data_IF_963113547915
#
_entry.id   IF_963113547915
#
_cell.length_a   1.000
_cell.length_b   1.000
_cell.length_c   1.000
_cell.angle_alpha   90.00
_cell.angle_beta   90.00
_cell.angle_gamma   90.00
#
_symmetry.space_group_name_H-M   'P 1'
#
loop_
_entity.id
_entity.type
_entity.pdbx_description
1 polymer ?
2 branched ?
3 non-polymer ?
4 non-polymer ?
5 water ?
#
# COMPACT_ATOMS: atom_id res chain seq x y z
N UNK A 1 24.48 7.64 -6.76
CA UNK A 1 25.92 7.56 -7.14
C UNK A 1 26.66 8.81 -6.58
N UNK A 2 27.03 8.74 -5.30
CA UNK A 2 27.95 9.71 -4.66
C UNK A 2 27.36 10.79 -3.75
N UNK A 3 27.29 10.51 -2.45
CA UNK A 3 26.79 11.46 -1.42
C UNK A 3 25.90 10.68 -0.45
N UNK A 4 25.30 11.35 0.57
CA UNK A 4 24.08 10.76 1.16
C UNK A 4 22.97 10.76 0.12
N UNK A 5 22.14 9.71 0.08
CA UNK A 5 21.08 9.60 -0.94
C UNK A 5 19.66 9.54 -0.33
N UNK A 6 18.68 9.98 -1.11
CA UNK A 6 17.29 10.04 -0.59
C UNK A 6 16.32 9.25 -1.46
N UNK A 7 15.41 8.56 -0.78
CA UNK A 7 14.32 7.83 -1.42
C UNK A 7 13.00 8.27 -0.78
N UNK A 8 11.95 8.27 -1.60
CA UNK A 8 10.68 8.88 -1.24
C UNK A 8 9.59 7.90 -1.63
N UNK A 9 8.89 7.37 -0.63
CA UNK A 9 7.97 6.25 -0.79
C UNK A 9 6.53 6.76 -0.61
N UNK A 10 5.59 6.29 -1.45
CA UNK A 10 4.21 6.57 -1.25
C UNK A 10 3.56 5.85 -0.03
N UNK A 11 2.34 6.27 0.35
CA UNK A 11 1.63 5.49 1.38
C UNK A 11 1.21 4.11 0.92
N UNK A 12 0.86 3.26 1.88
CA UNK A 12 0.34 1.97 1.63
C UNK A 12 -1.06 2.12 0.96
N UNK A 13 -1.36 1.31 -0.09
CA UNK A 13 -2.68 1.44 -0.68
C UNK A 13 -3.83 1.33 0.35
N UNK A 14 -3.75 0.37 1.28
CA UNK A 14 -4.79 0.27 2.32
C UNK A 14 -5.02 1.55 3.08
N UNK A 15 -3.94 2.25 3.40
CA UNK A 15 -4.00 3.50 4.11
C UNK A 15 -4.62 4.60 3.27
N UNK A 16 -4.41 4.59 1.94
CA UNK A 16 -5.05 5.59 1.10
C UNK A 16 -6.54 5.34 0.85
N UNK A 17 -6.96 4.10 1.00
CA UNK A 17 -8.30 3.67 0.65
C UNK A 17 -9.31 3.54 1.80
N UNK A 18 -8.83 3.68 3.05
CA UNK A 18 -9.70 3.65 4.24
C UNK A 18 -9.62 5.02 4.92
N UNK A 19 -10.73 5.77 4.87
CA UNK A 19 -10.75 7.13 5.36
C UNK A 19 -10.46 7.18 6.87
N UNK A 20 -10.65 6.05 7.56
CA UNK A 20 -10.32 5.95 8.99
C UNK A 20 -8.82 5.94 9.23
N UNK A 21 -8.01 5.55 8.24
CA UNK A 21 -6.56 5.44 8.44
C UNK A 21 -5.79 6.72 8.21
N UNK A 22 -4.48 6.66 8.39
CA UNK A 22 -3.62 7.80 8.26
C UNK A 22 -2.46 7.51 7.23
N UNK A 23 -2.72 7.74 5.92
CA UNK A 23 -1.70 7.55 4.91
C UNK A 23 -0.57 8.53 5.10
N UNK A 24 0.67 8.06 4.91
CA UNK A 24 1.85 8.93 4.97
C UNK A 24 2.86 8.66 3.85
N UNK A 25 3.51 9.73 3.45
CA UNK A 25 4.59 9.69 2.53
C UNK A 25 5.84 9.70 3.37
N UNK A 26 6.81 8.86 3.01
CA UNK A 26 7.99 8.66 3.81
C UNK A 26 9.28 9.01 3.05
N UNK A 27 10.12 9.87 3.64
CA UNK A 27 11.33 10.35 3.01
C UNK A 27 12.50 9.82 3.82
N UNK A 28 13.37 9.07 3.14
CA UNK A 28 14.44 8.34 3.82
C UNK A 28 15.76 8.82 3.28
N UNK A 29 16.64 9.27 4.19
CA UNK A 29 17.97 9.68 3.82
C UNK A 29 18.95 8.64 4.34
N UNK A 30 19.70 8.03 3.44
CA UNK A 30 20.77 7.07 3.81
C UNK A 30 22.17 7.58 3.43
N UNK A 31 23.19 6.90 3.96
CA UNK A 31 24.61 7.22 3.71
C UNK A 31 24.99 8.57 4.30
N UNK A 32 24.55 8.82 5.52
CA UNK A 32 24.93 10.06 6.21
C UNK A 32 26.04 9.74 7.24
N UNK A 33 27.04 10.61 7.34
CA UNK A 33 28.26 10.32 8.13
C UNK A 33 28.08 10.70 9.60
N UNK A 34 28.89 10.12 10.50
CA UNK A 34 28.85 10.54 11.93
C UNK A 34 29.35 11.95 12.08
N UNK A 35 30.27 12.33 11.19
CA UNK A 35 30.71 13.72 11.01
C UNK A 35 29.58 14.77 10.95
N UNK A 36 28.56 14.49 10.13
CA UNK A 36 27.43 15.42 9.90
C UNK A 36 26.15 14.71 10.32
N UNK A 37 25.85 14.68 11.64
CA UNK A 37 24.75 13.84 12.14
C UNK A 37 23.35 14.31 11.71
N UNK A 38 23.18 15.64 11.61
CA UNK A 38 21.89 16.29 11.51
C UNK A 38 21.43 16.50 10.07
N UNK A 39 20.13 16.28 9.85
CA UNK A 39 19.51 16.45 8.54
C UNK A 39 18.25 17.32 8.68
N UNK A 40 18.10 18.30 7.79
CA UNK A 40 16.91 19.16 7.73
C UNK A 40 16.03 18.79 6.56
N UNK A 41 14.76 18.61 6.86
CA UNK A 41 13.75 18.27 5.89
C UNK A 41 12.83 19.46 5.72
N UNK A 42 12.60 19.82 4.46
CA UNK A 42 11.51 20.71 4.11
C UNK A 42 10.54 19.93 3.25
N UNK A 43 9.25 20.13 3.47
CA UNK A 43 8.21 19.34 2.79
C UNK A 43 7.24 20.31 2.14
N UNK A 44 6.75 19.97 0.94
CA UNK A 44 5.92 20.85 0.12
C UNK A 44 4.76 20.06 -0.47
N UNK A 45 3.57 20.65 -0.48
CA UNK A 45 2.39 20.02 -1.13
C UNK A 45 2.01 20.94 -2.30
N UNK A 46 2.18 20.45 -3.54
CA UNK A 46 2.06 21.29 -4.73
C UNK A 46 2.86 22.59 -4.57
N UNK A 47 4.06 22.48 -4.05
CA UNK A 47 4.93 23.61 -3.92
C UNK A 47 4.78 24.48 -2.72
N UNK A 48 3.80 24.22 -1.84
CA UNK A 48 3.53 25.05 -0.67
C UNK A 48 4.16 24.33 0.51
N UNK A 49 5.02 25.03 1.27
CA UNK A 49 5.72 24.35 2.34
C UNK A 49 4.69 24.08 3.45
N UNK A 50 4.75 22.89 4.02
CA UNK A 50 3.88 22.45 5.11
C UNK A 50 4.72 21.99 6.28
N UNK A 51 4.13 21.91 7.48
CA UNK A 51 4.92 21.82 8.75
C UNK A 51 4.65 20.65 9.62
N UNK A 52 3.84 19.72 9.12
CA UNK A 52 3.34 18.66 10.00
C UNK A 52 4.17 17.40 10.00
N UNK A 53 5.29 17.38 9.29
CA UNK A 53 6.07 16.17 9.25
C UNK A 53 6.77 15.87 10.55
N UNK A 54 7.10 14.60 10.76
CA UNK A 54 7.73 14.15 11.99
C UNK A 54 8.95 13.33 11.60
N UNK A 55 10.10 13.68 12.17
CA UNK A 55 11.35 12.99 11.90
C UNK A 55 11.54 11.92 12.95
N UNK A 56 11.85 10.72 12.50
CA UNK A 56 11.97 9.59 13.42
C UNK A 56 13.39 9.72 13.93
N UNK A 57 13.69 9.04 15.05
CA UNK A 57 15.02 9.24 15.64
C UNK A 57 16.11 8.54 14.82
N UNK A 58 17.13 9.30 14.38
CA UNK A 58 18.25 8.78 13.56
C UNK A 58 18.96 7.59 14.23
N UNK A 59 19.53 6.70 13.42
CA UNK A 59 19.92 5.36 13.90
C UNK A 59 21.07 4.79 13.07
N UNK A 60 22.15 4.33 13.75
CA UNK A 60 23.37 3.92 13.04
C UNK A 60 23.14 2.66 12.21
N UNK A 61 23.59 2.73 10.97
CA UNK A 61 23.64 1.57 10.08
C UNK A 61 24.97 0.87 10.28
N UNK A 62 24.93 -0.43 10.02
CA UNK A 62 26.01 -1.33 10.40
C UNK A 62 27.28 -1.08 9.54
N UNK A 63 27.11 -0.38 8.42
CA UNK A 63 28.23 0.18 7.63
C UNK A 63 28.66 1.61 8.03
N UNK A 64 28.68 1.91 9.32
CA UNK A 64 29.21 3.18 9.87
C UNK A 64 28.29 4.39 9.72
N UNK A 65 27.47 4.40 8.66
CA UNK A 65 26.61 5.52 8.32
C UNK A 65 25.32 5.57 9.17
N UNK A 66 24.61 6.69 9.04
CA UNK A 66 23.30 6.90 9.67
C UNK A 66 22.20 6.83 8.61
N UNK A 67 21.00 6.51 9.08
CA UNK A 67 19.78 6.49 8.26
C UNK A 67 18.77 7.35 9.01
N UNK A 68 18.28 8.42 8.35
CA UNK A 68 17.26 9.34 8.93
C UNK A 68 15.96 9.32 8.10
N UNK A 69 14.83 9.22 8.79
CA UNK A 69 13.49 9.08 8.17
C UNK A 69 12.56 10.23 8.61
N UNK A 70 12.03 10.99 7.63
CA UNK A 70 10.87 11.90 7.87
C UNK A 70 9.54 11.33 7.27
N UNK A 71 8.49 11.34 8.06
CA UNK A 71 7.18 10.97 7.55
C UNK A 71 6.18 12.11 7.58
N UNK A 72 5.53 12.33 6.45
CA UNK A 72 4.46 13.32 6.33
C UNK A 72 3.07 12.70 6.16
N UNK A 73 2.16 12.98 7.06
CA UNK A 73 0.76 12.45 6.96
C UNK A 73 0.11 13.25 5.82
N UNK A 74 -0.59 12.56 4.92
CA UNK A 74 -1.26 13.19 3.78
C UNK A 74 -2.80 13.04 3.98
N UNK A 75 -3.59 13.97 3.44
CA UNK A 75 -5.02 13.92 3.51
C UNK A 75 -5.56 12.96 2.47
N UNK A 76 -6.54 12.17 2.88
CA UNK A 76 -7.14 11.15 2.02
C UNK A 76 -7.48 11.66 0.59
N UNK A 77 -8.19 12.77 0.54
CA UNK A 77 -8.66 13.37 -0.67
C UNK A 77 -7.50 13.95 -1.47
N UNK A 78 -6.56 14.62 -0.78
CA UNK A 78 -5.39 15.20 -1.47
C UNK A 78 -4.61 14.18 -2.25
N UNK A 79 -4.34 13.00 -1.65
CA UNK A 79 -3.54 12.01 -2.29
C UNK A 79 -4.27 11.50 -3.54
N UNK A 80 -5.55 11.23 -3.37
CA UNK A 80 -6.30 10.58 -4.44
C UNK A 80 -6.61 11.60 -5.54
N UNK A 81 -6.61 12.89 -5.23
CA UNK A 81 -6.77 13.95 -6.26
C UNK A 81 -5.49 14.36 -6.94
N UNK A 82 -4.37 13.68 -6.65
CA UNK A 82 -3.16 13.92 -7.36
C UNK A 82 -2.21 15.01 -6.90
N UNK A 83 -2.30 15.46 -5.66
CA UNK A 83 -1.37 16.50 -5.18
C UNK A 83 0.06 15.91 -5.18
N UNK A 84 1.06 16.76 -5.35
CA UNK A 84 2.48 16.33 -5.46
C UNK A 84 3.17 16.64 -4.14
N UNK A 85 3.83 15.63 -3.59
CA UNK A 85 4.55 15.76 -2.33
C UNK A 85 6.05 15.78 -2.59
N UNK A 86 6.68 16.87 -2.14
CA UNK A 86 8.12 17.00 -2.26
C UNK A 86 8.81 16.99 -0.92
N UNK A 87 9.92 16.26 -0.88
CA UNK A 87 10.77 16.18 0.28
C UNK A 87 12.11 16.79 -0.16
N UNK A 88 12.56 17.85 0.53
CA UNK A 88 13.91 18.44 0.30
C UNK A 88 14.79 18.14 1.52
N UNK A 89 16.00 17.63 1.27
CA UNK A 89 16.90 17.16 2.33
C UNK A 89 18.23 17.94 2.30
N UNK A 90 18.60 18.44 3.49
CA UNK A 90 19.77 19.26 3.69
C UNK A 90 20.65 18.63 4.75
N UNK A 91 21.99 18.69 4.53
CA UNK A 91 22.97 17.93 5.34
C UNK A 91 24.40 18.44 5.13
N UNK A 92 25.14 18.55 6.23
CA UNK A 92 26.54 19.09 6.21
C UNK A 92 27.47 18.33 5.23
N UNK A 93 27.21 17.02 5.03
CA UNK A 93 27.93 16.23 4.03
C UNK A 93 27.51 16.38 2.58
N UNK A 94 26.70 17.39 2.28
CA UNK A 94 25.93 17.43 1.07
C UNK A 94 25.90 18.88 0.57
N UNK A 95 26.84 19.23 -0.32
CA UNK A 95 27.09 20.63 -0.68
C UNK A 95 25.85 21.39 -1.17
N UNK A 96 24.88 20.68 -1.75
CA UNK A 96 23.61 21.28 -2.13
C UNK A 96 22.46 20.36 -1.67
N UNK A 97 21.32 20.96 -1.34
CA UNK A 97 20.12 20.18 -1.01
C UNK A 97 19.64 19.32 -2.17
N UNK A 98 19.08 18.18 -1.82
CA UNK A 98 18.50 17.22 -2.75
C UNK A 98 17.01 17.22 -2.54
N UNK A 99 16.25 17.12 -3.64
CA UNK A 99 14.82 17.02 -3.57
C UNK A 99 14.27 15.92 -4.48
N UNK A 100 13.20 15.30 -3.99
CA UNK A 100 12.43 14.22 -4.64
C UNK A 100 10.93 14.52 -4.50
N UNK A 101 10.15 14.17 -5.53
CA UNK A 101 8.74 14.39 -5.51
C UNK A 101 7.99 13.12 -5.85
N UNK A 102 6.83 12.93 -5.23
CA UNK A 102 6.00 11.78 -5.48
C UNK A 102 4.56 12.24 -5.60
N UNK A 103 3.78 11.48 -6.36
CA UNK A 103 2.33 11.65 -6.42
C UNK A 103 1.72 10.35 -6.96
N UNK A 104 0.42 10.22 -6.81
CA UNK A 104 -0.36 9.06 -7.27
C UNK A 104 -0.16 8.85 -8.79
N UNK A 105 -0.22 7.60 -9.25
CA UNK A 105 -0.17 7.34 -10.66
C UNK A 105 -1.27 8.12 -11.42
N UNK A 106 -0.90 8.74 -12.54
CA UNK A 106 -1.86 9.47 -13.40
C UNK A 106 -2.46 8.54 -14.46
N UNK A 107 -3.68 8.81 -14.90
CA UNK A 107 -4.34 7.98 -15.94
C UNK A 107 -5.78 7.74 -15.52
N UNK A 108 -6.68 7.37 -16.44
CA UNK A 108 -8.11 7.22 -16.08
C UNK A 108 -8.27 6.04 -15.09
N UNK A 109 -8.95 6.24 -13.93
CA UNK A 109 -9.16 5.08 -13.06
C UNK A 109 -10.09 4.07 -13.70
N UNK A 110 -9.73 2.79 -13.55
CA UNK A 110 -10.52 1.68 -14.03
C UNK A 110 -10.77 0.65 -12.90
N UNK A 111 -12.00 0.18 -12.85
CA UNK A 111 -12.56 -0.54 -11.73
C UNK A 111 -12.08 -1.97 -11.78
N UNK A 112 -11.63 -2.53 -10.64
CA UNK A 112 -11.36 -3.97 -10.67
C UNK A 112 -12.60 -4.84 -10.91
N UNK A 113 -12.39 -5.95 -11.63
CA UNK A 113 -13.39 -7.00 -11.78
C UNK A 113 -12.86 -8.15 -10.99
N UNK A 114 -13.73 -8.73 -10.16
CA UNK A 114 -13.34 -9.74 -9.18
C UNK A 114 -14.07 -11.06 -9.38
N UNK A 115 -13.30 -12.14 -9.41
CA UNK A 115 -13.84 -13.49 -9.66
C UNK A 115 -13.26 -14.46 -8.64
N UNK A 116 -14.11 -15.29 -8.06
CA UNK A 116 -13.67 -16.32 -7.14
C UNK A 116 -13.86 -17.70 -7.72
N UNK A 117 -13.09 -18.62 -7.16
CA UNK A 117 -13.09 -19.99 -7.63
C UNK A 117 -12.94 -20.93 -6.44
N UNK A 118 -13.83 -21.95 -6.34
CA UNK A 118 -13.63 -22.95 -5.30
C UNK A 118 -12.50 -23.92 -5.62
N UNK A 119 -12.08 -24.72 -4.66
CA UNK A 119 -11.01 -25.68 -4.93
C UNK A 119 -11.43 -26.69 -6.03
N UNK A 120 -10.45 -27.18 -6.78
CA UNK A 120 -10.64 -28.30 -7.71
C UNK A 120 -11.02 -29.61 -6.97
N UNK A 121 -11.54 -30.59 -7.71
CA UNK A 121 -11.80 -31.92 -7.14
C UNK A 121 -10.47 -32.57 -6.70
N UNK A 122 -9.46 -32.43 -7.57
CA UNK A 122 -8.05 -32.72 -7.21
C UNK A 122 -7.70 -32.13 -5.87
N UNK A 123 -7.77 -30.80 -5.78
CA UNK A 123 -7.45 -30.02 -4.56
C UNK A 123 -8.02 -30.58 -3.25
N UNK A 124 -9.23 -31.14 -3.30
CA UNK A 124 -9.90 -31.60 -2.09
C UNK A 124 -9.61 -33.00 -1.58
N UNK A 125 -8.58 -33.64 -2.11
CA UNK A 125 -8.12 -34.86 -1.50
C UNK A 125 -7.20 -34.57 -0.32
N UNK A 126 -6.85 -33.30 -0.11
CA UNK A 126 -5.83 -32.92 0.87
C UNK A 126 -6.48 -32.33 2.08
N UNK A 127 -5.73 -32.24 3.17
CA UNK A 127 -6.25 -31.72 4.43
C UNK A 127 -6.55 -30.20 4.40
N UNK A 128 -5.86 -29.49 3.51
CA UNK A 128 -6.08 -28.08 3.22
C UNK A 128 -6.61 -27.93 1.81
N UNK A 129 -7.40 -26.87 1.62
CA UNK A 129 -7.80 -26.43 0.31
C UNK A 129 -7.51 -24.97 0.11
N UNK A 130 -7.41 -24.58 -1.15
CA UNK A 130 -7.06 -23.22 -1.49
C UNK A 130 -8.22 -22.57 -2.22
N UNK A 131 -8.60 -21.37 -1.80
CA UNK A 131 -9.61 -20.58 -2.53
C UNK A 131 -8.96 -19.45 -3.31
N UNK A 132 -9.43 -19.23 -4.54
CA UNK A 132 -8.78 -18.33 -5.46
C UNK A 132 -9.66 -17.10 -5.75
N UNK A 133 -8.99 -15.95 -5.82
CA UNK A 133 -9.62 -14.68 -6.12
C UNK A 133 -8.82 -14.03 -7.23
N UNK A 134 -9.41 -13.89 -8.40
CA UNK A 134 -8.76 -13.25 -9.54
C UNK A 134 -9.32 -11.83 -9.64
N UNK A 135 -8.43 -10.87 -9.77
CA UNK A 135 -8.81 -9.46 -9.83
C UNK A 135 -8.13 -8.87 -11.06
N UNK A 136 -8.93 -8.39 -12.02
CA UNK A 136 -8.42 -7.85 -13.29
C UNK A 136 -9.05 -6.51 -13.64
N UNK A 137 -8.36 -5.78 -14.50
CA UNK A 137 -9.00 -4.66 -15.24
C UNK A 137 -8.87 -3.36 -14.50
N UNK A 138 -8.00 -3.33 -13.48
CA UNK A 138 -7.90 -2.16 -12.64
C UNK A 138 -6.72 -1.23 -13.02
N UNK A 139 -6.97 0.06 -12.81
CA UNK A 139 -5.96 1.09 -12.95
C UNK A 139 -6.26 2.25 -11.95
N UNK A 140 -5.27 2.76 -11.26
CA UNK A 140 -3.87 2.36 -11.27
C UNK A 140 -3.69 1.05 -10.52
N UNK A 141 -2.43 0.69 -10.38
CA UNK A 141 -2.01 -0.59 -9.80
C UNK A 141 -2.16 -0.70 -8.28
N UNK A 142 -2.26 0.44 -7.60
CA UNK A 142 -2.44 0.45 -6.14
C UNK A 142 -3.74 -0.22 -5.73
N UNK A 143 -3.62 -1.26 -4.94
CA UNK A 143 -4.78 -2.07 -4.60
C UNK A 143 -4.46 -2.82 -3.32
N UNK A 144 -5.49 -3.19 -2.59
CA UNK A 144 -5.28 -4.01 -1.40
C UNK A 144 -6.32 -5.07 -1.45
N UNK A 145 -5.89 -6.32 -1.25
CA UNK A 145 -6.82 -7.47 -1.31
C UNK A 145 -6.60 -8.25 -0.02
N UNK A 146 -7.70 -8.68 0.59
CA UNK A 146 -7.71 -9.37 1.89
C UNK A 146 -8.87 -10.35 1.84
N UNK A 147 -9.03 -11.11 2.91
CA UNK A 147 -10.08 -12.10 2.97
C UNK A 147 -10.78 -12.09 4.31
N UNK A 148 -12.00 -12.54 4.34
CA UNK A 148 -12.70 -12.70 5.63
C UNK A 148 -13.69 -13.84 5.64
N UNK A 149 -14.02 -14.27 6.85
CA UNK A 149 -15.17 -15.15 7.02
C UNK A 149 -15.83 -14.84 8.34
N UNK A 150 -17.15 -14.89 8.38
CA UNK A 150 -17.90 -14.76 9.63
C UNK A 150 -17.51 -13.49 10.39
N UNK A 151 -17.31 -12.42 9.60
CA UNK A 151 -17.01 -11.11 10.10
C UNK A 151 -15.67 -10.97 10.72
N UNK A 152 -14.77 -11.93 10.52
CA UNK A 152 -13.49 -11.90 11.08
C UNK A 152 -12.46 -12.06 9.91
N UNK A 153 -11.27 -11.50 10.06
CA UNK A 153 -10.29 -11.52 8.98
C UNK A 153 -9.66 -12.92 8.84
N UNK A 154 -9.38 -13.34 7.60
CA UNK A 154 -8.65 -14.61 7.28
C UNK A 154 -7.32 -14.18 6.67
N UNK A 155 -6.23 -14.41 7.35
CA UNK A 155 -4.90 -13.88 6.99
C UNK A 155 -3.92 -14.89 6.39
N UNK A 156 -4.38 -16.11 6.12
CA UNK A 156 -3.50 -17.14 5.55
C UNK A 156 -3.61 -17.14 4.00
N UNK A 157 -3.32 -15.96 3.41
CA UNK A 157 -3.44 -15.76 1.94
C UNK A 157 -2.11 -15.29 1.37
N UNK A 158 -1.94 -15.46 0.06
CA UNK A 158 -0.76 -14.98 -0.66
C UNK A 158 -1.35 -14.31 -1.88
N UNK A 159 -0.82 -13.15 -2.22
CA UNK A 159 -1.37 -12.37 -3.28
C UNK A 159 -0.21 -11.96 -4.15
N UNK A 160 -0.34 -12.13 -5.48
CA UNK A 160 0.73 -11.73 -6.41
C UNK A 160 0.79 -10.23 -6.62
N UNK A 161 1.95 -9.76 -7.09
CA UNK A 161 2.14 -8.37 -7.40
C UNK A 161 1.34 -8.06 -8.66
N UNK A 162 0.75 -6.86 -8.75
CA UNK A 162 -0.02 -6.58 -9.96
C UNK A 162 0.90 -6.66 -11.19
N UNK A 163 0.38 -7.32 -12.23
CA UNK A 163 1.07 -7.49 -13.50
C UNK A 163 0.28 -6.73 -14.57
N UNK A 164 0.97 -5.88 -15.33
CA UNK A 164 0.38 -5.13 -16.46
C UNK A 164 -0.12 -6.07 -17.55
N UNK A 165 -1.37 -5.85 -17.95
CA UNK A 165 -2.00 -6.68 -18.95
C UNK A 165 -1.81 -6.02 -20.31
N UNK A 166 -2.17 -6.80 -21.35
CA UNK A 166 -2.15 -6.38 -22.74
C UNK A 166 -2.95 -5.11 -23.09
N UNK A 167 -3.98 -4.76 -22.31
CA UNK A 167 -4.77 -3.52 -22.50
C UNK A 167 -4.40 -2.33 -21.60
N UNK A 168 -3.25 -2.38 -20.91
CA UNK A 168 -2.85 -1.29 -20.04
C UNK A 168 -3.46 -1.30 -18.64
N UNK A 169 -4.36 -2.24 -18.35
CA UNK A 169 -4.82 -2.46 -16.98
C UNK A 169 -3.83 -3.40 -16.28
N UNK A 170 -4.04 -3.56 -14.97
CA UNK A 170 -3.33 -4.53 -14.14
C UNK A 170 -4.19 -5.73 -13.74
N UNK A 171 -3.51 -6.83 -13.41
CA UNK A 171 -4.13 -8.08 -12.97
C UNK A 171 -3.37 -8.64 -11.77
N UNK A 172 -4.09 -9.29 -10.86
CA UNK A 172 -3.43 -10.13 -9.84
C UNK A 172 -4.33 -11.28 -9.42
N UNK A 173 -3.79 -12.17 -8.59
CA UNK A 173 -4.49 -13.29 -8.00
C UNK A 173 -4.14 -13.43 -6.51
N UNK A 174 -5.16 -13.75 -5.73
CA UNK A 174 -4.97 -14.03 -4.29
C UNK A 174 -5.49 -15.44 -3.99
N UNK A 175 -4.74 -16.18 -3.17
CA UNK A 175 -5.11 -17.55 -2.73
C UNK A 175 -5.10 -17.66 -1.20
N UNK A 176 -6.19 -18.18 -0.67
CA UNK A 176 -6.39 -18.31 0.77
C UNK A 176 -6.48 -19.81 1.01
N UNK A 177 -5.60 -20.29 1.85
CA UNK A 177 -5.57 -21.69 2.23
C UNK A 177 -6.17 -21.88 3.59
N UNK A 178 -7.17 -22.74 3.65
CA UNK A 178 -7.84 -23.05 4.89
C UNK A 178 -7.94 -24.56 5.05
N UNK A 179 -8.33 -25.01 6.26
CA UNK A 179 -8.58 -26.43 6.53
C UNK A 179 -9.74 -26.95 5.72
N UNK A 180 -9.56 -28.07 5.02
CA UNK A 180 -10.66 -28.59 4.19
C UNK A 180 -11.98 -28.67 4.97
N UNK A 181 -11.90 -29.09 6.23
CA UNK A 181 -13.09 -29.18 7.09
C UNK A 181 -13.89 -27.87 7.16
N UNK A 182 -13.18 -26.76 7.32
CA UNK A 182 -13.82 -25.44 7.43
C UNK A 182 -14.59 -25.11 6.18
N UNK A 183 -14.01 -25.42 5.02
CA UNK A 183 -14.73 -25.31 3.74
C UNK A 183 -15.92 -26.30 3.63
N UNK A 184 -15.69 -27.54 4.06
CA UNK A 184 -16.73 -28.59 4.01
C UNK A 184 -18.01 -28.25 4.78
N UNK A 185 -17.81 -27.73 5.98
CA UNK A 185 -18.88 -27.27 6.87
C UNK A 185 -19.66 -26.03 6.42
N UNK A 186 -19.41 -25.55 5.20
CA UNK A 186 -20.29 -24.57 4.56
C UNK A 186 -20.03 -23.14 4.98
N UNK A 187 -18.94 -22.89 5.66
CA UNK A 187 -18.57 -21.51 5.94
C UNK A 187 -18.39 -20.69 4.65
N UNK A 188 -18.89 -19.46 4.68
CA UNK A 188 -18.78 -18.56 3.54
C UNK A 188 -17.48 -17.76 3.67
N UNK A 189 -16.72 -17.70 2.60
CA UNK A 189 -15.51 -16.91 2.55
C UNK A 189 -15.65 -15.77 1.51
N UNK A 190 -15.03 -14.65 1.82
CA UNK A 190 -15.14 -13.42 1.03
C UNK A 190 -13.76 -12.92 0.65
N UNK A 191 -13.56 -12.75 -0.64
CA UNK A 191 -12.40 -11.99 -1.13
C UNK A 191 -12.74 -10.49 -1.13
N UNK A 192 -12.01 -9.69 -0.37
CA UNK A 192 -12.27 -8.24 -0.29
C UNK A 192 -11.20 -7.41 -1.01
N UNK A 193 -11.67 -6.53 -1.89
CA UNK A 193 -10.81 -5.71 -2.75
C UNK A 193 -11.02 -4.25 -2.43
N UNK A 194 -9.94 -3.50 -2.14
CA UNK A 194 -10.03 -2.05 -2.03
C UNK A 194 -9.21 -1.41 -3.15
N UNK A 195 -9.85 -0.47 -3.84
CA UNK A 195 -9.26 0.20 -4.98
C UNK A 195 -9.98 1.54 -5.18
N UNK A 196 -9.24 2.56 -5.63
CA UNK A 196 -9.80 3.91 -5.75
C UNK A 196 -11.02 3.99 -6.64
N UNK A 197 -11.06 3.15 -7.65
CA UNK A 197 -12.22 3.14 -8.58
C UNK A 197 -13.49 2.48 -8.05
N UNK A 198 -13.39 1.86 -6.87
CA UNK A 198 -14.56 1.44 -6.16
C UNK A 198 -14.72 2.68 -5.31
N UNK A 199 -15.92 3.09 -5.08
CA UNK A 199 -16.10 4.39 -4.41
C UNK A 199 -17.53 4.31 -4.12
N UNK A 200 -17.88 4.25 -2.83
CA UNK A 200 -19.25 4.25 -2.48
C UNK A 200 -19.51 4.88 -1.11
N UNK A 201 -20.77 5.14 -0.84
CA UNK A 201 -21.21 5.76 0.38
C UNK A 201 -22.38 4.91 0.98
N UNK A 202 -22.18 3.61 1.02
CA UNK A 202 -23.19 2.58 1.20
C UNK A 202 -22.78 1.63 2.36
N UNK A 203 -23.70 1.28 3.26
CA UNK A 203 -23.54 0.10 4.10
C UNK A 203 -24.85 -0.70 4.11
N UNK A 204 -24.84 -1.92 4.62
CA UNK A 204 -26.09 -2.63 4.83
C UNK A 204 -26.09 -3.55 6.06
N UNK A 205 -27.26 -3.86 6.55
CA UNK A 205 -27.42 -4.81 7.66
C UNK A 205 -28.45 -5.78 7.23
N UNK A 206 -28.19 -7.06 7.44
CA UNK A 206 -29.06 -8.11 6.97
C UNK A 206 -29.74 -8.85 8.15
N UNK A 207 -30.90 -9.41 7.83
CA UNK A 207 -31.82 -10.05 8.74
C UNK A 207 -32.36 -11.31 8.09
N UNK A 208 -32.47 -12.41 8.86
CA UNK A 208 -33.24 -13.57 8.38
C UNK A 208 -33.92 -14.33 9.56
N UNK A 209 -34.80 -15.28 9.23
CA UNK A 209 -35.36 -16.18 10.26
C UNK A 209 -34.24 -17.02 10.93
N UNK A 210 -33.86 -16.61 12.14
CA UNK A 210 -32.72 -17.18 12.88
C UNK A 210 -33.23 -17.91 14.13
#
# INVERSE_FOLDING_TARGET
>A
LGGPSVFLFPPKPKDTLMISRTPEVTCVVVDVSQEDPEVQFNWYVDGVEVHNAKTKPREEQFNSTYRVVSVLTVLHQDWLNGKEYKCKVSNKGLPSSIEKTISKAKGQPREPQVYTFPPSQEEMTKNQVSLRCLVKGFYPSDIAVEWESNGQPENNYKTTKPVLDSDGSFRLESRLTVDKSRWQEGNVFSCSVMHEALHNHYTQKSLSLS
#
